data_IF_244144197863
#
_entry.id   IF_244144197863
#
_cell.length_a   1.000
_cell.length_b   1.000
_cell.length_c   1.000
_cell.angle_alpha   90.00
_cell.angle_beta   90.00
_cell.angle_gamma   90.00
#
_symmetry.space_group_name_H-M   'P 1'
#
loop_
_entity.id
_entity.type
_entity.pdbx_description
1 polymer ?
#
# COMPACT_ATOMS: atom_id res chain seq x y z
N UNK A 1 9.51 -11.17 -32.65
CA UNK A 1 9.77 -9.98 -33.85
C UNK A 1 10.54 -8.88 -33.19
N UNK A 2 11.10 -8.52 -34.03
CA UNK A 2 12.25 -7.02 -32.93
C UNK A 2 11.63 -6.24 -32.31
N UNK A 3 11.51 -6.12 -31.33
CA UNK A 3 10.87 -4.58 -31.00
C UNK A 3 11.33 -3.37 -31.24
N UNK A 4 11.35 -2.40 -32.10
CA UNK A 4 11.38 -1.35 -32.83
C UNK A 4 11.57 0.16 -32.33
N UNK A 5 11.60 -0.25 -30.17
CA UNK A 5 11.38 0.75 -29.38
C UNK A 5 12.03 -0.18 -27.98
N UNK A 6 12.43 1.12 -27.21
CA UNK A 6 12.95 0.64 -25.88
C UNK A 6 12.32 1.21 -24.80
N UNK A 7 11.59 0.43 -24.18
CA UNK A 7 10.33 1.07 -23.05
C UNK A 7 11.05 0.69 -22.27
N UNK A 8 11.27 1.96 -21.60
CA UNK A 8 12.21 2.10 -20.42
C UNK A 8 11.19 2.90 -19.05
N UNK A 9 11.33 2.76 -17.57
CA UNK A 9 10.57 2.93 -17.07
C UNK A 9 11.55 3.69 -15.45
N UNK A 10 11.46 4.40 -15.30
CA UNK A 10 12.06 4.88 -13.51
C UNK A 10 11.69 4.17 -12.56
N UNK A 11 12.44 3.35 -12.26
CA UNK A 11 12.42 2.60 -10.54
C UNK A 11 11.80 3.92 -9.65
N UNK A 12 12.00 3.76 -8.38
CA UNK A 12 11.44 4.43 -7.48
C UNK A 12 12.05 5.96 -7.64
N UNK A 13 10.73 7.01 -7.76
CA UNK A 13 10.80 8.43 -7.10
C UNK A 13 10.44 8.67 -8.84
N UNK A 14 9.99 8.24 -9.46
CA UNK A 14 9.50 8.82 -10.56
C UNK A 14 9.09 10.23 -10.65
N UNK A 15 8.74 10.63 -9.98
CA UNK A 15 8.54 11.66 -9.69
C UNK A 15 9.42 13.06 -9.43
N UNK A 16 10.54 12.57 -9.21
CA UNK A 16 11.58 13.24 -9.27
C UNK A 16 11.90 13.45 -11.24
N UNK A 17 11.91 12.52 -11.59
CA UNK A 17 12.26 12.69 -13.06
C UNK A 17 10.87 12.83 -13.91
N UNK A 18 9.86 13.03 -13.61
CA UNK A 18 8.59 13.58 -14.54
C UNK A 18 9.46 14.88 -15.10
N UNK A 19 9.49 15.88 -14.59
CA UNK A 19 9.88 17.39 -15.44
C UNK A 19 10.90 17.10 -16.66
N UNK A 20 11.89 16.07 -16.22
CA UNK A 20 13.04 16.06 -17.24
C UNK A 20 12.26 14.84 -18.55
N UNK A 21 11.79 13.77 -17.77
CA UNK A 21 11.38 13.09 -18.86
C UNK A 21 10.45 14.19 -19.96
N UNK A 22 9.34 15.13 -19.21
CA UNK A 22 8.42 15.92 -19.75
C UNK A 22 8.92 16.88 -21.14
N UNK A 23 10.64 17.57 -20.60
CA UNK A 23 11.61 18.51 -20.76
C UNK A 23 11.50 17.57 -22.29
N UNK A 24 11.89 16.22 -22.11
CA UNK A 24 12.68 15.59 -23.25
C UNK A 24 11.87 15.55 -24.71
N UNK A 25 10.42 15.06 -23.71
CA UNK A 25 9.05 14.96 -24.49
C UNK A 25 8.82 16.00 -25.34
N UNK A 26 8.62 17.06 -24.73
CA UNK A 26 8.56 18.67 -25.22
C UNK A 26 9.69 19.07 -26.46
N UNK A 27 10.94 18.63 -25.97
CA UNK A 27 12.43 19.32 -26.94
C UNK A 27 11.98 18.41 -28.46
N UNK A 28 11.17 16.84 -28.12
CA UNK A 28 11.47 15.87 -29.14
C UNK A 28 10.28 16.11 -30.39
N UNK A 29 9.26 17.29 -29.80
CA UNK A 29 8.03 17.55 -30.65
C UNK A 29 6.98 16.05 -30.10
N UNK A 30 7.00 15.38 -29.52
CA UNK A 30 6.39 13.96 -29.19
C UNK A 30 5.11 15.15 -28.56
N UNK A 31 3.68 14.44 -29.08
CA UNK A 31 2.11 14.40 -28.69
C UNK A 31 1.98 15.06 -27.56
N UNK A 32 2.45 14.28 -26.16
CA UNK A 32 1.91 14.19 -25.66
C UNK A 32 2.30 15.00 -24.37
N UNK A 33 3.83 15.83 -25.02
CA UNK A 33 4.34 17.00 -23.86
C UNK A 33 4.39 16.82 -22.73
N UNK A 34 4.17 17.71 -21.84
CA UNK A 34 4.30 17.40 -20.52
C UNK A 34 3.23 16.41 -19.91
N UNK A 35 2.37 15.56 -20.69
CA UNK A 35 1.80 14.72 -20.13
C UNK A 35 2.26 13.08 -20.89
N UNK A 36 3.56 13.59 -20.90
CA UNK A 36 4.47 12.40 -21.24
C UNK A 36 4.55 11.57 -20.03
N UNK A 37 4.71 12.27 -18.95
CA UNK A 37 4.66 11.99 -17.05
C UNK A 37 3.62 12.45 -16.34
N UNK A 38 3.41 12.24 -15.43
CA UNK A 38 2.49 12.49 -14.52
C UNK A 38 3.16 13.32 -13.21
N UNK A 39 2.97 14.13 -12.93
CA UNK A 39 3.37 14.78 -11.49
C UNK A 39 4.43 15.68 -12.14
N UNK A 40 5.59 15.85 -11.17
CA UNK A 40 6.65 17.05 -12.04
C UNK A 40 5.84 18.18 -11.15
N UNK A 41 6.94 19.47 -11.93
CA UNK A 41 6.09 20.79 -11.16
C UNK A 41 4.56 21.69 -11.88
N UNK A 42 4.12 20.67 -13.02
CA UNK A 42 2.84 21.09 -13.29
C UNK A 42 1.86 19.75 -13.59
N UNK A 43 1.97 18.94 -12.26
CA UNK A 43 1.31 18.20 -11.74
C UNK A 43 0.55 17.92 -10.58
N UNK A 44 0.11 17.27 -9.90
CA UNK A 44 -0.81 16.92 -8.81
C UNK A 44 0.83 16.03 -8.14
N UNK A 45 1.01 16.68 -6.83
CA UNK A 45 1.46 16.10 -5.78
C UNK A 45 1.02 14.80 -4.55
N UNK A 46 1.23 14.00 -5.32
CA UNK A 46 0.29 12.26 -4.79
C UNK A 46 0.56 12.51 -3.43
N UNK A 47 2.04 13.09 -3.13
CA UNK A 47 2.09 13.02 -1.09
C UNK A 47 1.77 14.15 -1.02
N UNK A 48 1.55 15.27 -1.07
CA UNK A 48 1.06 16.33 -0.44
C UNK A 48 -1.02 15.81 -0.84
N UNK A 49 -1.56 15.57 -1.25
CA UNK A 49 -2.86 15.26 -1.39
C UNK A 49 -2.87 13.67 -0.35
N UNK A 50 -1.32 12.76 -0.41
CA UNK A 50 -1.68 11.66 0.96
C UNK A 50 -2.49 10.63 -0.10
N UNK A 51 -2.97 10.54 -1.70
CA UNK A 51 -4.01 10.34 -2.52
C UNK A 51 -4.20 8.97 -2.40
N UNK A 52 -2.92 8.03 -2.65
CA UNK A 52 -2.51 6.77 -2.61
C UNK A 52 -2.94 5.55 -0.92
N UNK A 53 -2.55 6.77 -0.26
CA UNK A 53 -2.92 6.12 1.07
C UNK A 53 -4.12 6.31 1.57
N UNK A 54 -5.29 7.29 1.25
CA UNK A 54 -6.43 7.64 1.53
C UNK A 54 -7.41 6.64 0.29
N UNK A 55 -6.57 6.42 -0.24
CA UNK A 55 -7.26 5.09 -1.19
C UNK A 55 -7.05 3.78 -0.84
N UNK A 56 -6.26 3.57 -0.21
CA UNK A 56 -6.07 2.09 0.62
C UNK A 56 -6.72 2.20 1.92
N UNK A 57 -6.76 3.54 2.42
CA UNK A 57 -7.73 3.46 3.59
C UNK A 57 -9.03 3.58 3.33
N UNK A 58 -9.47 3.42 2.04
CA UNK A 58 -11.43 3.30 1.78
C UNK A 58 -11.08 1.30 1.94
N UNK A 59 -10.55 0.93 1.83
CA UNK A 59 -9.99 -0.72 2.11
C UNK A 59 -9.96 -0.88 3.28
N UNK A 60 -9.33 -0.17 4.27
CA UNK A 60 -9.03 -0.42 5.44
C UNK A 60 -10.22 -0.13 6.53
N UNK A 61 -10.87 0.90 6.41
CA UNK A 61 -12.68 1.05 6.93
C UNK A 61 -13.33 0.20 6.50
N UNK A 62 -13.29 -0.09 5.01
CA UNK A 62 -14.31 -1.49 4.60
C UNK A 62 -14.47 -2.74 5.25
N UNK A 63 -13.25 -3.43 5.41
CA UNK A 63 -12.52 -4.65 5.98
C UNK A 63 -13.28 -4.37 7.81
N UNK A 64 -12.92 -2.83 8.30
CA UNK A 64 -13.25 -3.20 9.78
C UNK A 64 -14.57 -2.75 9.42
N UNK A 65 -15.31 -2.07 8.75
CA UNK A 65 -17.25 -2.20 9.36
C UNK A 65 -17.58 -3.76 8.66
N UNK A 66 -17.00 -4.43 8.18
CA UNK A 66 -17.15 -6.32 7.81
C UNK A 66 -17.11 -6.76 9.24
N UNK A 67 -16.48 -6.75 10.21
CA UNK A 67 -16.08 -7.04 11.52
C UNK A 67 -16.86 -6.19 12.86
N UNK A 68 -17.87 -5.38 11.98
CA UNK A 68 -18.75 -4.06 12.92
C UNK A 68 -17.28 -3.52 13.88
N UNK A 69 -16.79 -2.61 13.43
CA UNK A 69 -15.94 -2.10 14.08
C UNK A 69 -15.56 -0.75 13.46
N UNK A 70 -15.34 0.72 13.86
CA UNK A 70 -15.35 1.87 13.04
C UNK A 70 -14.06 2.42 13.55
N UNK A 71 -12.95 1.85 12.16
CA UNK A 71 -11.87 2.44 12.54
C UNK A 71 -11.76 3.41 12.85
N UNK A 72 -12.36 4.69 12.57
CA UNK A 72 -11.87 5.99 12.94
C UNK A 72 -12.15 6.83 14.36
N UNK A 73 -13.50 6.31 14.91
CA UNK A 73 -13.92 6.44 16.48
C UNK A 73 -13.13 5.05 17.53
N UNK A 74 -13.15 3.90 16.85
CA UNK A 74 -12.76 2.68 18.09
C UNK A 74 -11.40 2.52 17.39
N UNK A 75 -10.41 2.29 18.78
CA UNK A 75 -9.35 2.11 19.29
C UNK A 75 -8.67 0.62 18.32
N UNK A 76 -8.14 0.35 17.51
CA UNK A 76 -7.28 -1.35 17.07
C UNK A 76 -6.28 -0.99 17.04
N UNK A 77 -5.59 -2.24 17.31
CA UNK A 77 -4.09 -2.33 17.51
C UNK A 77 -3.46 -2.88 15.33
N UNK A 78 -2.26 -2.25 15.00
CA UNK A 78 -1.83 -2.18 14.19
C UNK A 78 -0.34 -2.23 14.07
N UNK A 79 0.01 -3.15 12.92
CA UNK A 79 1.79 -3.00 12.88
C UNK A 79 2.05 -2.23 11.30
N UNK A 80 3.17 -1.97 11.00
CA UNK A 80 3.32 -1.42 9.56
C UNK A 80 4.66 -1.14 9.23
N UNK A 81 4.86 -1.32 7.75
CA UNK A 81 5.60 -2.08 7.22
C UNK A 81 6.00 0.21 6.44
N UNK A 82 7.06 0.54 6.69
CA UNK A 82 7.12 1.92 6.17
C UNK A 82 7.77 2.51 7.51
N UNK A 83 7.78 3.71 7.42
CA UNK A 83 8.26 4.96 8.24
C UNK A 83 6.84 6.26 7.82
N UNK A 84 7.33 7.38 9.02
CA UNK A 84 6.36 8.43 8.93
C UNK A 84 7.04 9.33 8.04
N UNK A 85 8.04 9.61 7.27
CA UNK A 85 8.42 10.31 5.94
C UNK A 85 8.31 10.30 4.56
N UNK A 86 7.75 8.68 4.55
CA UNK A 86 7.10 7.98 3.44
C UNK A 86 5.78 8.44 3.51
N UNK A 87 5.88 8.73 1.49
CA UNK A 87 4.16 9.29 1.66
C UNK A 87 3.00 8.09 1.90
N UNK A 88 3.28 6.76 1.55
CA UNK A 88 2.03 6.23 1.47
C UNK A 88 1.58 5.57 2.67
N UNK A 89 2.85 5.25 3.76
CA UNK A 89 2.89 5.04 5.16
C UNK A 89 2.66 6.02 5.75
N UNK A 90 3.27 7.16 5.70
CA UNK A 90 2.82 8.59 7.30
C UNK A 90 1.44 8.97 6.58
N UNK A 91 0.87 8.96 5.07
CA UNK A 91 -0.34 9.66 5.14
C UNK A 91 -1.35 8.57 5.53
N UNK A 92 -1.17 7.50 5.46
CA UNK A 92 -1.81 6.29 5.99
C UNK A 92 -1.69 6.18 7.79
N UNK A 93 -0.70 6.27 8.78
CA UNK A 93 -0.91 6.08 9.67
C UNK A 93 -1.18 6.98 10.41
N UNK A 94 -2.04 8.33 9.39
CA UNK A 94 -2.20 9.47 10.12
C UNK A 94 -3.99 9.81 10.03
N UNK A 95 -4.27 8.66 9.15
CA UNK A 95 -5.52 8.63 8.58
C UNK A 95 -6.69 8.28 9.76
N UNK A 96 -6.16 7.53 10.85
CA UNK A 96 -7.17 7.77 12.10
C UNK A 96 -6.71 8.21 13.63
N UNK A 97 -6.90 8.69 14.45
CA UNK A 97 -6.64 8.66 15.70
C UNK A 97 -6.97 7.13 16.61
N UNK A 98 -7.16 6.65 16.44
CA UNK A 98 -7.60 5.77 16.80
C UNK A 98 -6.68 4.57 16.61
N UNK A 99 -5.92 4.86 16.25
CA UNK A 99 -4.56 3.98 15.57
C UNK A 99 -3.78 3.58 16.93
N UNK A 100 -3.42 2.17 17.20
CA UNK A 100 -2.31 2.07 18.51
C UNK A 100 -1.34 1.13 17.73
N UNK A 101 -0.28 1.82 17.02
CA UNK A 101 0.56 1.73 16.43
C UNK A 101 1.65 0.95 17.32
N UNK A 102 1.33 -0.93 17.60
CA UNK A 102 2.39 -1.70 18.30
C UNK A 102 4.17 -1.88 17.71
N UNK A 103 4.14 -1.48 16.72
CA UNK A 103 5.22 -2.05 15.54
C UNK A 103 5.43 -1.83 14.32
N UNK A 104 6.34 -1.07 14.04
CA UNK A 104 6.58 -0.30 12.62
C UNK A 104 7.96 -1.11 12.16
N UNK A 105 8.38 -1.28 11.05
CA UNK A 105 9.83 -1.28 10.73
C UNK A 105 9.84 -0.66 9.45
N UNK A 106 11.40 -0.43 8.83
CA UNK A 106 11.36 -0.21 7.29
C UNK A 106 12.97 -0.45 7.36
N UNK A 107 13.45 -0.16 6.20
CA UNK A 107 15.14 -0.58 5.70
C UNK A 107 15.81 0.11 6.77
N UNK A 108 15.95 0.53 7.92
CA UNK A 108 17.00 0.87 8.53
C UNK A 108 16.28 0.65 10.15
N UNK A 109 15.17 0.46 10.79
CA UNK A 109 14.94 0.46 12.08
C UNK A 109 13.64 -0.60 12.54
N UNK A 110 13.26 -0.83 13.28
CA UNK A 110 12.24 -1.69 13.50
C UNK A 110 12.18 -0.44 15.13
N UNK A 111 10.39 -0.25 14.90
CA UNK A 111 9.94 0.40 16.33
C UNK A 111 8.72 -0.37 17.11
N UNK A 112 8.78 -0.33 18.98
CA UNK A 112 8.23 -1.35 19.24
C UNK A 112 7.21 -0.69 20.33
N UNK A 113 6.26 -0.59 20.51
CA UNK A 113 5.39 0.14 21.59
C UNK A 113 4.34 -0.69 22.02
N UNK A 114 4.79 -1.44 23.11
CA UNK A 114 3.85 -2.72 23.00
C UNK A 114 2.15 -2.33 23.75
N UNK A 115 2.32 -0.89 23.96
CA UNK A 115 0.85 -0.54 24.65
C UNK A 115 0.67 0.92 24.05
N UNK A 116 0.78 1.02 22.97
CA UNK A 116 0.38 2.80 23.02
C UNK A 116 -0.50 3.76 23.39
N UNK A 117 -0.59 4.96 23.59
CA UNK A 117 -1.46 5.49 24.14
C UNK A 117 -1.74 6.37 22.61
N UNK A 118 -3.03 5.93 21.71
CA UNK A 118 -3.37 6.24 20.32
C UNK A 118 -3.50 7.58 20.04
N UNK A 119 -3.86 8.45 20.88
CA UNK A 119 -4.16 9.75 20.80
C UNK A 119 -2.07 10.43 20.74
N UNK A 120 -1.88 10.45 22.06
CA UNK A 120 -0.10 10.32 22.11
C UNK A 120 0.62 10.30 20.74
N UNK A 121 0.53 8.96 20.24
CA UNK A 121 1.35 8.12 19.65
C UNK A 121 0.54 8.65 18.17
N UNK A 122 -0.32 9.03 17.85
CA UNK A 122 -0.73 10.02 16.59
C UNK A 122 0.01 10.98 16.04
N UNK A 123 -0.27 12.58 17.50
CA UNK A 123 0.71 13.70 17.40
C UNK A 123 2.03 13.38 17.16
N UNK A 124 2.73 12.43 17.67
CA UNK A 124 3.88 11.82 17.52
C UNK A 124 4.36 11.21 16.22
N UNK A 125 3.31 10.75 16.01
CA UNK A 125 3.02 10.47 14.43
C UNK A 125 2.97 11.95 13.15
N UNK A 126 2.48 12.22 13.69
CA UNK A 126 2.09 13.61 13.19
C UNK A 126 3.75 14.74 13.06
N UNK A 127 4.15 14.83 14.12
CA UNK A 127 5.45 15.47 14.49
C UNK A 127 6.63 14.96 13.13
N UNK A 128 6.79 13.55 13.43
CA UNK A 128 7.89 13.17 12.78
C UNK A 128 7.43 13.07 11.10
N UNK A 129 5.93 12.99 10.43
CA UNK A 129 5.62 13.43 9.08
C UNK A 129 5.81 14.57 9.12
N UNK A 130 5.56 15.54 9.89
CA UNK A 130 6.24 17.16 9.41
C UNK A 130 7.33 17.04 9.72
N UNK A 131 7.90 16.29 9.96
CA UNK A 131 10.13 16.32 10.09
C UNK A 131 10.66 16.20 8.93
N UNK A 132 11.02 17.00 8.19
CA UNK A 132 11.77 16.36 7.39
C UNK A 132 13.22 15.00 6.72
N UNK A 133 12.72 14.29 5.91
CA UNK A 133 13.58 13.01 6.38
C UNK A 133 13.67 12.33 7.79
N UNK A 134 13.02 12.55 8.50
CA UNK A 134 12.45 11.57 9.83
C UNK A 134 12.96 9.76 9.70
N UNK A 135 13.23 9.75 10.57
CA UNK A 135 13.42 8.13 10.49
C UNK A 135 12.68 7.34 12.21
N UNK A 136 12.32 6.19 12.41
CA UNK A 136 12.29 5.86 13.45
C UNK A 136 13.11 6.27 14.92
N UNK A 137 14.39 6.12 14.74
CA UNK A 137 15.32 6.67 15.26
C UNK A 137 14.85 8.87 16.12
N UNK A 138 14.07 9.39 15.13
CA UNK A 138 13.96 10.61 15.84
C UNK A 138 12.33 11.01 16.59
N UNK A 139 11.63 9.07 17.03
CA UNK A 139 10.86 9.55 17.98
C UNK A 139 11.33 9.81 18.99
N UNK A 140 10.29 10.49 19.66
CA UNK A 140 10.22 10.64 21.43
C UNK A 140 10.33 9.63 22.25
N UNK A 141 11.66 8.77 22.51
CA UNK A 141 11.21 8.18 23.00
C UNK A 141 10.67 7.86 24.41
N UNK A 142 10.34 8.92 25.58
CA UNK A 142 9.62 8.80 26.65
C UNK A 142 8.27 8.78 26.56
N UNK A 143 7.37 9.04 25.14
CA UNK A 143 6.01 8.58 24.87
C UNK A 143 5.87 7.04 24.31
N UNK A 144 6.75 6.21 24.02
CA UNK A 144 7.15 4.72 24.35
C UNK A 144 6.89 3.80 25.46
N UNK A 145 5.58 3.02 25.53
CA UNK A 145 5.16 2.85 26.51
C UNK A 145 6.28 1.51 27.27
N UNK A 146 6.33 1.26 28.54
CA UNK A 146 7.24 0.28 29.14
C UNK A 146 7.56 -1.00 28.05
N UNK A 147 8.85 -1.22 28.16
CA UNK A 147 9.08 -2.33 27.49
C UNK A 147 9.37 -1.99 25.68
N UNK A 148 8.96 -0.92 25.30
CA UNK A 148 9.21 -0.69 23.79
C UNK A 148 10.32 -0.18 23.51
N UNK A 149 10.60 0.47 22.25
CA UNK A 149 12.10 1.03 21.86
C UNK A 149 12.08 1.23 20.01
N UNK A 150 13.04 2.04 20.08
CA UNK A 150 13.49 1.60 18.46
C UNK A 150 14.79 1.17 18.49
N UNK A 151 15.07 0.07 17.50
CA UNK A 151 16.40 -0.37 17.06
C UNK A 151 16.91 -0.61 15.96
N UNK A 152 18.01 -0.17 15.70
CA UNK A 152 18.56 -0.49 14.31
C UNK A 152 18.95 -1.55 13.96
N UNK A 153 18.01 -2.07 12.96
CA UNK A 153 18.58 -3.37 11.92
C UNK A 153 19.51 -3.97 11.36
N UNK A 154 20.70 -3.01 11.64
CA UNK A 154 22.05 -3.17 12.10
C UNK A 154 22.64 -4.55 13.03
N UNK A 155 21.67 -4.01 14.12
CA UNK A 155 22.11 -4.76 15.78
C UNK A 155 22.24 -6.41 15.37
N UNK A 156 23.21 -7.33 16.04
CA UNK A 156 23.18 -8.56 16.15
C UNK A 156 21.58 -9.16 16.59
N UNK A 157 21.46 -8.46 17.68
CA UNK A 157 20.58 -9.23 18.28
C UNK A 157 19.40 -8.23 19.33
N UNK A 158 18.50 -8.10 19.43
CA UNK A 158 17.42 -7.50 20.26
C UNK A 158 16.60 -7.73 21.56
N UNK A 159 16.93 -7.74 23.07
CA UNK A 159 16.38 -8.03 23.71
C UNK A 159 14.37 -8.08 23.58
N UNK A 160 14.04 -9.04 23.94
CA UNK A 160 12.80 -9.30 23.93
C UNK A 160 12.00 -9.38 25.20
N UNK A 161 11.43 -8.28 25.26
CA UNK A 161 10.71 -7.58 26.55
C UNK A 161 9.23 -8.74 26.96
N UNK A 162 9.09 -8.96 28.11
CA UNK A 162 7.48 -9.42 28.51
C UNK A 162 7.09 -8.81 27.48
N UNK A 163 6.35 -7.14 27.77
CA UNK A 163 5.55 -6.26 27.26
C UNK A 163 5.58 -6.42 25.10
N UNK A 164 6.43 -6.69 25.06
CA UNK A 164 6.83 -6.99 23.96
C UNK A 164 6.40 -8.36 23.20
N UNK A 165 6.91 -9.60 24.38
CA UNK A 165 6.38 -11.34 23.91
C UNK A 165 5.00 -11.11 23.80
N UNK A 166 4.11 -10.37 24.81
CA UNK A 166 2.89 -10.71 25.05
C UNK A 166 2.20 -10.12 23.82
N UNK A 167 2.17 -8.78 22.97
CA UNK A 167 1.66 -8.35 22.14
C UNK A 167 2.28 -8.75 20.48
N UNK A 168 3.33 -9.34 20.46
CA UNK A 168 3.85 -10.08 19.07
C UNK A 168 3.37 -11.75 19.51
N UNK A 169 2.48 -11.54 20.54
CA UNK A 169 2.21 -13.47 20.97
C UNK A 169 3.36 -14.57 20.34
N UNK A 170 4.17 -14.36 21.18
CA UNK A 170 5.26 -14.99 21.28
C UNK A 170 5.39 -15.51 22.53
N UNK A 171 6.47 -16.65 22.43
CA UNK A 171 6.88 -18.23 23.02
C UNK A 171 7.22 -17.33 24.71
N UNK A 172 7.04 -17.62 26.06
CA UNK A 172 7.90 -17.12 27.02
C UNK A 172 9.46 -17.18 27.00
N UNK A 173 9.62 -17.99 26.34
CA UNK A 173 11.08 -18.57 26.22
C UNK A 173 12.25 -17.90 25.03
N UNK A 174 11.28 -16.56 24.72
CA UNK A 174 11.81 -15.94 23.36
C UNK A 174 12.46 -14.56 24.56
N UNK A 175 13.63 -14.27 24.24
CA UNK A 175 14.22 -13.18 25.48
C UNK A 175 14.99 -12.59 24.18
N UNK A 176 15.28 -13.02 23.06
CA UNK A 176 16.45 -12.30 22.42
C UNK A 176 15.91 -12.70 20.56
N UNK A 177 15.59 -12.02 19.74
CA UNK A 177 16.09 -12.43 18.54
C UNK A 177 16.78 -11.80 17.96
N UNK A 178 17.24 -11.72 16.21
CA UNK A 178 18.00 -11.19 15.42
C UNK A 178 16.95 -10.11 14.73
N UNK A 179 17.01 -8.70 14.60
CA UNK A 179 15.93 -8.13 13.65
C UNK A 179 15.70 -8.88 12.67
N UNK A 180 16.07 -9.54 11.62
CA UNK A 180 15.19 -10.06 10.69
C UNK A 180 13.88 -11.22 11.53
N UNK A 181 14.56 -12.11 12.42
CA UNK A 181 13.51 -12.74 12.90
C UNK A 181 12.22 -11.99 13.66
N UNK A 182 13.01 -11.01 14.23
CA UNK A 182 11.79 -9.49 14.78
C UNK A 182 10.99 -9.40 13.81
N UNK A 183 11.47 -8.86 12.57
CA UNK A 183 10.37 -8.37 11.61
C UNK A 183 9.76 -9.64 11.66
N UNK A 184 10.29 -10.51 11.13
CA UNK A 184 9.18 -12.04 10.82
C UNK A 184 7.91 -12.27 11.82
N UNK A 185 8.69 -11.56 13.24
CA UNK A 185 7.42 -12.34 14.51
C UNK A 185 6.11 -10.61 14.62
N UNK A 186 6.91 -9.44 14.05
CA UNK A 186 6.43 -8.70 14.04
C UNK A 186 4.88 -8.92 12.68
N UNK A 187 5.52 -9.12 11.59
CA UNK A 187 4.46 -9.30 10.26
C UNK A 187 3.39 -10.48 10.97
N UNK A 188 3.93 -11.45 11.77
CA UNK A 188 3.03 -12.54 12.21
C UNK A 188 2.09 -12.16 13.80
N UNK A 189 1.94 -10.98 14.48
CA UNK A 189 1.53 -10.18 15.36
C UNK A 189 0.15 -10.57 15.11
N UNK A 190 -1.02 -10.62 16.18
CA UNK A 190 -1.91 -11.43 16.35
C UNK A 190 -2.43 -9.60 16.57
N UNK A 191 -2.64 -9.02 15.66
CA UNK A 191 -3.06 -7.46 15.79
C UNK A 191 -4.49 -7.23 14.70
N UNK A 192 -5.23 -5.84 14.82
CA UNK A 192 -6.24 -5.89 13.80
C UNK A 192 -5.78 -5.59 12.67
N UNK A 193 -5.29 -5.02 12.50
CA UNK A 193 -4.24 -4.36 10.77
C UNK A 193 -2.54 -4.76 10.60
N UNK A 194 -2.49 -5.22 9.66
CA UNK A 194 -1.26 -4.81 9.09
C UNK A 194 -1.57 -3.89 7.97
N UNK A 195 -0.67 -3.06 8.10
CA UNK A 195 -0.44 -1.68 7.18
C UNK A 195 0.86 -1.79 6.09
N UNK A 196 0.47 -2.03 4.98
CA UNK A 196 1.67 -1.99 4.29
C UNK A 196 1.98 -0.63 3.17
N UNK A 197 2.93 0.33 3.57
CA UNK A 197 3.09 1.62 3.15
C UNK A 197 5.09 1.35 2.29
N UNK A 198 5.25 0.15 2.93
CA UNK A 198 6.82 0.09 2.11
C UNK A 198 6.77 -0.42 0.92
N UNK A 199 7.99 -0.53 0.40
CA UNK A 199 8.43 -1.06 -0.64
C UNK A 199 9.01 -2.76 -0.01
N UNK A 200 8.83 -3.58 -0.77
CA UNK A 200 9.24 -5.00 -0.86
C UNK A 200 7.92 -5.95 -0.61
N UNK A 201 8.37 -7.26 -0.68
CA UNK A 201 7.55 -8.38 -0.62
C UNK A 201 7.53 -8.99 0.06
N UNK A 202 7.13 -9.05 1.39
CA UNK A 202 7.19 -10.05 2.42
C UNK A 202 6.12 -10.94 2.86
N UNK A 203 5.16 -11.25 2.06
CA UNK A 203 4.61 -12.03 2.23
C UNK A 203 4.26 -13.26 1.15
N UNK A 204 4.54 -14.63 1.06
CA UNK A 204 4.52 -15.18 0.01
C UNK A 204 3.22 -16.03 0.70
N UNK A 205 2.81 -17.33 -0.58
CA UNK A 205 2.17 -18.29 0.33
C UNK A 205 3.13 -19.69 0.77
N UNK A 206 3.16 -20.48 1.02
CA UNK A 206 3.78 -21.53 2.27
C UNK A 206 4.06 -22.46 0.53
N UNK A 207 3.63 -22.33 -0.33
CA UNK A 207 3.96 -23.38 -1.50
C UNK A 207 4.46 -22.53 -2.68
N UNK A 208 5.57 -21.28 -2.20
CA UNK A 208 6.22 -20.49 -3.06
C UNK A 208 7.45 -20.79 -2.56
N UNK A 209 8.49 -20.43 -3.31
CA UNK A 209 9.94 -20.33 -2.99
C UNK A 209 10.51 -19.08 -2.56
N UNK A 210 11.73 -18.57 -1.95
CA UNK A 210 12.05 -16.98 -2.09
C UNK A 210 12.06 -16.54 -3.32
N UNK A 211 12.68 -17.61 -4.23
CA UNK A 211 13.50 -17.64 -5.52
C UNK A 211 12.66 -17.14 -6.92
N UNK A 212 11.42 -17.88 -6.14
CA UNK A 212 9.98 -17.52 -6.95
C UNK A 212 9.43 -15.77 -6.85
N UNK A 213 9.31 -15.52 -6.10
CA UNK A 213 9.27 -14.54 -5.32
C UNK A 213 9.88 -13.28 -5.92
N UNK A 214 11.26 -13.71 -6.12
CA UNK A 214 12.25 -12.87 -6.71
C UNK A 214 13.22 -11.06 -6.06
N UNK A 215 11.82 -11.18 -4.46
CA UNK A 215 12.51 -9.94 -3.83
C UNK A 215 13.58 -10.69 -2.31
N UNK A 216 15.67 -10.13 -2.95
CA UNK A 216 15.93 -11.12 -2.53
C UNK A 216 16.43 -10.47 -1.10
N UNK A 217 15.95 -9.32 -1.05
CA UNK A 217 16.09 -8.43 -0.05
C UNK A 217 15.57 -8.93 1.24
N UNK A 218 14.32 -9.06 1.05
CA UNK A 218 13.25 -10.01 1.95
C UNK A 218 13.26 -11.42 2.40
N UNK A 219 13.96 -11.96 1.76
CA UNK A 219 14.11 -13.43 1.60
C UNK A 219 14.13 -13.80 3.51
N UNK A 220 15.25 -13.39 4.52
CA UNK A 220 15.32 -13.93 5.72
C UNK A 220 13.87 -13.42 6.43
N UNK A 221 13.30 -12.85 6.31
CA UNK A 221 12.47 -11.71 6.81
C UNK A 221 11.05 -11.84 6.64
N UNK A 222 10.99 -12.55 5.42
CA UNK A 222 9.68 -13.01 4.61
C UNK A 222 8.38 -14.30 5.29
N UNK A 223 7.29 -13.93 5.64
CA UNK A 223 6.72 -15.06 6.15
C UNK A 223 5.54 -15.38 5.10
N UNK A 224 5.07 -16.96 5.78
CA UNK A 224 3.92 -17.06 4.36
C UNK A 224 2.32 -16.79 4.85
N UNK A 225 1.23 -16.72 4.23
CA UNK A 225 0.25 -16.16 4.67
C UNK A 225 -0.23 -16.43 5.41
N UNK A 226 -0.36 -18.65 5.50
CA UNK A 226 -0.97 -19.49 6.71
C UNK A 226 -0.87 -18.91 7.79
N UNK A 227 0.76 -18.06 8.40
CA UNK A 227 0.92 -17.58 9.29
C UNK A 227 0.75 -16.54 9.82
N UNK A 228 0.03 -15.73 9.33
CA UNK A 228 -0.71 -14.21 9.38
C UNK A 228 -1.62 -14.35 10.77
N UNK A 229 -1.59 -13.69 11.70
CA UNK A 229 -2.20 -13.45 12.92
C UNK A 229 -3.36 -12.46 12.90
N UNK A 230 -3.02 -10.99 11.95
CA UNK A 230 -3.45 -10.45 11.99
C UNK A 230 -4.97 -10.55 11.31
N UNK A 231 -6.22 -9.18 11.36
CA UNK A 231 -7.60 -9.80 11.11
C UNK A 231 -7.74 -9.15 9.66
N UNK A 232 -6.55 -8.19 9.01
CA UNK A 232 -7.11 -7.17 8.00
C UNK A 232 -5.70 -6.89 7.76
N UNK A 233 -5.59 -6.75 6.65
CA UNK A 233 -4.50 -6.26 5.63
C UNK A 233 -4.76 -5.08 4.55
N UNK A 234 -3.89 -3.67 4.84
CA UNK A 234 -4.22 -2.92 4.30
C UNK A 234 -3.02 -2.77 3.30
N UNK A 235 -2.99 -2.51 1.94
CA UNK A 235 -1.69 -2.50 0.92
C UNK A 235 -1.69 -0.93 0.36
N UNK A 236 -1.48 0.14 0.97
CA UNK A 236 -1.06 1.29 0.33
C UNK A 236 0.48 1.07 -0.68
N UNK A 237 0.92 0.20 -0.19
CA UNK A 237 2.24 0.07 -1.09
C UNK A 237 2.10 -1.39 -1.83
N UNK A 238 2.80 -1.28 -3.56
CA UNK A 238 2.79 -2.15 -4.24
C UNK A 238 3.68 -3.74 -4.03
N UNK A 239 3.31 -4.70 -4.12
CA UNK A 239 3.69 -6.08 -4.51
C UNK A 239 4.63 -6.34 -2.63
N UNK A 240 3.47 -5.99 -1.79
CA UNK A 240 4.10 -6.41 -0.18
C UNK A 240 3.31 -7.96 -0.13
N UNK A 241 2.61 -8.70 -0.93
CA UNK A 241 2.52 -10.13 -0.60
C UNK A 241 2.19 -10.62 -2.29
N UNK A 242 2.55 -11.53 -2.42
CA UNK A 242 2.43 -12.41 -3.82
C UNK A 242 1.05 -12.72 -3.82
N UNK A 243 0.58 -13.03 -4.89
CA UNK A 243 -0.93 -13.15 -5.38
C UNK A 243 -1.25 -14.56 -5.10
N UNK A 244 -0.55 -15.69 -4.50
CA UNK A 244 -0.33 -16.92 -3.94
C UNK A 244 -0.73 -16.63 -2.52
N UNK A 245 0.12 -16.00 -1.75
CA UNK A 245 0.21 -15.36 -0.16
C UNK A 245 -0.82 -14.76 -0.13
N UNK A 246 -1.71 -13.96 -0.52
CA UNK A 246 -2.51 -13.28 -0.49
C UNK A 246 -4.06 -14.12 -0.33
N UNK A 247 -4.01 -15.05 -1.57
CA UNK A 247 -4.75 -16.25 -1.47
C UNK A 247 -5.03 -17.45 -0.33
N UNK A 248 -3.66 -17.41 0.22
CA UNK A 248 -3.45 -18.11 1.26
C UNK A 248 -3.77 -17.45 2.37
N UNK A 249 -3.53 -16.17 2.38
CA UNK A 249 -4.07 -15.53 3.66
C UNK A 249 -5.42 -15.44 4.01
N UNK A 250 -5.93 -15.05 3.24
CA UNK A 250 -7.75 -15.33 2.97
C UNK A 250 -7.90 -16.32 3.46
N UNK A 251 -7.62 -17.66 2.67
CA UNK A 251 -8.14 -18.54 2.77
C UNK A 251 -8.12 -19.11 4.79
N UNK A 252 -6.93 -18.20 5.55
CA UNK A 252 -6.42 -18.58 6.85
C UNK A 252 -7.86 -17.41 7.33
N UNK A 253 -8.51 -16.71 6.65
CA UNK A 253 -9.30 -15.96 7.41
C UNK A 253 -8.82 -14.41 7.51
N UNK A 254 -7.89 -13.87 6.88
CA UNK A 254 -7.52 -12.77 6.66
C UNK A 254 -8.63 -12.26 5.52
N UNK A 255 -8.97 -10.75 6.13
CA UNK A 255 -9.32 -9.92 5.30
C UNK A 255 -9.00 -8.75 4.80
N UNK A 256 -8.46 -8.88 3.32
CA UNK A 256 -8.08 -8.68 2.13
C UNK A 256 -8.26 -8.33 1.38
N UNK A 257 -7.43 -6.97 0.21
CA UNK A 257 -7.68 -7.08 -1.43
C UNK A 257 -6.32 -7.44 -2.17
N UNK A 258 -6.46 -7.40 -3.33
CA UNK A 258 -4.99 -7.01 -4.01
C UNK A 258 -4.57 -6.18 -3.52
N UNK A 259 -3.18 -5.36 -3.86
CA UNK A 259 -2.70 -4.09 -3.69
C UNK A 259 -2.98 -3.14 -4.94
N UNK A 260 -3.25 -3.72 -6.03
CA UNK A 260 -4.08 -3.35 -7.58
C UNK A 260 -5.51 -2.35 -7.07
N UNK A 261 -6.24 -3.65 -5.99
CA UNK A 261 -7.69 -2.34 -5.53
C UNK A 261 -6.87 -1.46 -4.28
N UNK A 262 -6.19 -1.39 -3.43
CA UNK A 262 -5.45 -0.75 -2.36
C UNK A 262 -5.29 0.52 -2.99
N UNK A 263 -4.23 0.26 -3.61
CA UNK A 263 -3.30 1.14 -4.39
C UNK A 263 -3.81 2.10 -5.28
N UNK A 264 -4.65 1.96 -6.13
CA UNK A 264 -5.35 2.02 -7.16
C UNK A 264 -5.53 3.50 -7.26
N UNK A 265 -5.55 4.26 -6.13
CA UNK A 265 -5.59 5.73 -5.92
C UNK A 265 -4.54 6.63 -6.62
N UNK A 266 -3.52 6.17 -6.37
CA UNK A 266 -1.80 6.50 -6.74
C UNK A 266 -1.86 6.50 -8.56
N UNK A 267 -2.69 5.47 -8.90
CA UNK A 267 -2.41 5.22 -10.55
C UNK A 267 -3.39 6.30 -11.47
N UNK A 268 -4.63 6.18 -10.53
CA UNK A 268 -6.04 6.32 -11.21
C UNK A 268 -5.46 8.45 -11.24
N UNK A 269 -4.94 8.60 -10.11
CA UNK A 269 -4.79 10.01 -10.27
C UNK A 269 -3.68 10.33 -11.44
N UNK A 270 -2.71 9.73 -11.33
CA UNK A 270 -1.56 9.63 -12.76
C UNK A 270 -2.68 9.68 -13.84
N UNK A 271 -3.25 8.82 -14.31
CA UNK A 271 -4.23 8.88 -15.38
C UNK A 271 -5.15 10.10 -15.16
N UNK A 272 -6.16 10.52 -14.51
CA UNK A 272 -6.17 11.49 -15.07
C UNK A 272 -5.93 12.49 -15.20
N UNK A 273 -4.88 13.12 -14.67
CA UNK A 273 -4.05 14.12 -14.38
C UNK A 273 -3.29 14.21 -16.08
N UNK A 274 -3.06 12.82 -16.61
CA UNK A 274 -2.50 13.02 -18.06
C UNK A 274 -3.57 13.49 -19.61
N UNK A 275 -4.84 12.31 -19.13
CA UNK A 275 -6.10 13.33 -19.50
C UNK A 275 -6.26 14.37 -19.77
N UNK A 276 -6.39 14.74 -18.64
CA UNK A 276 -6.71 16.04 -18.41
C UNK A 276 -5.77 17.38 -19.00
N UNK A 277 -4.39 17.02 -18.81
CA UNK A 277 -3.26 17.60 -19.68
C UNK A 277 -3.26 17.56 -21.21
N UNK A 278 -3.79 16.50 -21.61
CA UNK A 278 -3.96 16.66 -23.09
C UNK A 278 -5.02 17.32 -23.59
N UNK A 279 -6.37 16.87 -23.23
CA UNK A 279 -7.42 18.01 -23.12
C UNK A 279 -6.75 19.63 -23.30
N UNK A 280 -6.49 20.22 -21.86
CA UNK A 280 -6.14 21.44 -21.67
C UNK A 280 -4.89 22.09 -23.11
N UNK A 281 -3.81 21.37 -23.06
CA UNK A 281 -2.85 21.23 -24.35
C UNK A 281 -3.55 21.76 -25.75
N UNK A 282 -4.65 20.90 -25.84
CA UNK A 282 -5.79 20.99 -27.16
C UNK A 282 -6.27 22.53 -26.56
N UNK A 283 -6.88 22.68 -25.80
CA UNK A 283 -7.42 24.08 -25.52
C UNK A 283 -6.47 25.38 -25.63
N UNK A 284 -5.51 24.97 -25.07
CA UNK A 284 -4.11 26.14 -25.60
C UNK A 284 -4.03 26.33 -27.06
N UNK A 285 -3.99 25.10 -27.53
CA UNK A 285 -3.42 25.24 -29.22
C UNK A 285 -4.56 25.44 -29.57
N UNK A 286 -5.88 25.63 -29.36
CA UNK A 286 -7.26 26.19 -30.20
C UNK A 286 -6.93 28.01 -29.58
N UNK A 287 -6.23 28.43 -28.34
CA UNK A 287 -6.56 29.82 -28.20
C UNK A 287 -7.52 30.26 -27.44
N UNK A 288 -8.17 28.95 -26.85
CA UNK A 288 -9.51 28.59 -25.54
C UNK A 288 -9.01 29.11 -24.17
N UNK A 289 -8.53 28.67 -23.91
CA UNK A 289 -7.39 29.08 -22.84
C UNK A 289 -5.95 29.28 -23.22
N UNK A 290 -5.93 30.48 -22.35
CA UNK A 290 -4.50 31.67 -22.07
C UNK A 290 -3.37 30.68 -21.87
N UNK A 291 -2.07 30.00 -22.35
CA UNK A 291 -0.99 29.66 -21.97
C UNK A 291 -0.48 30.09 -20.32
N UNK A 292 -0.62 30.89 -20.28
CA UNK A 292 -0.43 31.15 -18.78
C UNK A 292 -1.44 30.75 -17.63
N UNK A 293 -2.82 30.27 -18.07
CA UNK A 293 -3.44 30.00 -17.13
C UNK A 293 -3.88 28.50 -17.07
N UNK A 294 -2.76 27.99 -17.63
CA UNK A 294 -2.77 26.22 -18.18
C UNK A 294 -2.32 25.48 -16.87
N UNK A 295 -1.23 26.19 -16.25
CA UNK A 295 -0.65 25.25 -14.90
C UNK A 295 -1.95 25.60 -13.69
N UNK A 296 -2.26 26.68 -13.34
CA UNK A 296 -3.68 27.11 -12.15
C UNK A 296 -4.24 26.18 -12.58
N UNK A 297 -5.18 25.98 -13.63
CA UNK A 297 -6.63 25.50 -14.35
C UNK A 297 -6.17 24.22 -14.04
N UNK A 298 -4.56 23.40 -14.31
CA UNK A 298 -4.97 22.27 -14.25
C UNK A 298 -4.92 21.89 -12.50
N UNK A 299 -3.78 22.74 -11.49
CA UNK A 299 -4.41 22.93 -10.13
C UNK A 299 -5.83 22.84 -9.88
N UNK A 300 -6.32 23.47 -10.14
CA UNK A 300 -7.64 23.93 -9.61
C UNK A 300 -8.89 22.71 -9.76
N UNK A 301 -8.50 21.85 -10.40
CA UNK A 301 -8.98 20.36 -10.74
C UNK A 301 -8.63 19.72 -9.56
N UNK A 302 -7.62 19.61 -9.17
CA UNK A 302 -7.25 18.81 -7.77
C UNK A 302 -7.77 18.05 -7.27
N UNK A 303 -8.87 18.83 -6.53
CA UNK A 303 -9.69 18.34 -5.44
C UNK A 303 -10.97 17.77 -5.80
N UNK A 304 -11.23 18.07 -6.98
CA UNK A 304 -12.07 17.26 -7.83
C UNK A 304 -11.70 15.70 -8.21
N UNK A 305 -10.40 15.75 -8.99
CA UNK A 305 -9.89 14.42 -9.32
C UNK A 305 -9.90 13.62 -8.16
N UNK A 306 -9.23 14.02 -6.66
CA UNK A 306 -9.08 13.62 -5.84
C UNK A 306 -10.31 12.78 -5.51
N UNK A 307 -11.35 13.93 -5.25
CA UNK A 307 -12.67 13.29 -4.77
C UNK A 307 -13.47 12.28 -5.47
N UNK A 308 -13.11 12.11 -6.93
CA UNK A 308 -13.45 11.08 -7.80
C UNK A 308 -13.07 9.77 -7.93
N UNK A 309 -11.92 9.83 -7.59
CA UNK A 309 -10.76 8.61 -7.63
C UNK A 309 -10.91 8.02 -5.95
N UNK A 310 -11.23 8.95 -4.99
CA UNK A 310 -11.77 7.76 -3.61
C UNK A 310 -13.08 7.30 -4.03
N UNK A 311 -14.09 7.71 -4.37
CA UNK A 311 -15.51 7.52 -4.97
C UNK A 311 -15.08 6.13 -5.75
N UNK A 312 -14.16 6.12 -6.52
CA UNK A 312 -13.63 4.71 -7.40
C UNK A 312 -13.03 3.74 -6.35
N UNK A 313 -12.06 3.90 -5.54
CA UNK A 313 -11.99 2.88 -4.40
C UNK A 313 -12.96 2.51 -3.29
N UNK A 314 -13.81 3.27 -3.30
CA UNK A 314 -15.43 3.09 -2.42
C UNK A 314 -16.41 1.81 -3.24
N UNK A 315 -16.94 2.35 -4.65
CA UNK A 315 -17.29 1.61 -5.80
C UNK A 315 -16.65 0.63 -5.45
N UNK A 316 -14.97 -0.21 -5.90
CA UNK A 316 -14.21 -0.89 -5.64
C UNK A 316 -14.78 -2.27 -4.41
N UNK A 317 -14.49 -1.27 -3.74
CA UNK A 317 -15.08 -2.02 -2.49
C UNK A 317 -15.96 -2.80 -2.27
N UNK A 318 -17.18 -1.53 -2.57
CA UNK A 318 -18.43 -1.76 -2.45
C UNK A 318 -19.02 -3.56 -3.21
N UNK A 319 -18.26 -3.55 -4.89
CA UNK A 319 -18.71 -4.37 -5.82
C UNK A 319 -18.07 -6.00 -5.41
N UNK A 320 -16.81 -5.85 -4.68
CA UNK A 320 -16.02 -6.91 -4.37
C UNK A 320 -16.70 -7.63 -2.93
N UNK A 321 -17.09 -6.61 -2.23
CA UNK A 321 -18.08 -7.33 -0.89
C UNK A 321 -19.28 -7.89 -1.46
N UNK A 322 -19.91 -6.82 -2.10
CA UNK A 322 -21.40 -7.46 -2.58
C UNK A 322 -21.06 -9.04 -3.48
N UNK A 323 -19.59 -9.06 -4.15
CA UNK A 323 -19.62 -10.15 -4.89
C UNK A 323 -19.32 -11.78 -3.80
N UNK A 324 -18.12 -11.07 -2.96
CA UNK A 324 -17.96 -11.88 -1.76
C UNK A 324 -19.64 -12.63 -1.00
N UNK A 325 -19.88 -11.67 -0.68
CA UNK A 325 -20.87 -12.08 0.08
C UNK A 325 -22.22 -12.85 -0.89
N UNK A 326 -22.38 -12.62 -1.85
CA UNK A 326 -23.04 -13.31 -2.62
C UNK A 326 -22.64 -14.81 -3.65
N UNK A 327 -21.32 -14.99 -3.10
CA UNK A 327 -20.23 -15.92 -4.19
C UNK A 327 -21.23 -17.30 -3.94
N UNK A 328 -21.48 -17.72 -2.87
CA UNK A 328 -22.05 -18.90 -2.85
C UNK A 328 -23.34 -19.57 -3.58
N UNK A 329 -23.79 -18.17 -4.39
CA UNK A 329 -24.91 -18.46 -4.94
C UNK A 329 -24.90 -18.52 -6.33
N UNK A 330 -23.63 -17.81 -6.65
CA UNK A 330 -23.12 -17.92 -8.01
C UNK A 330 -21.93 -18.32 -8.61
N UNK A 331 -21.04 -18.97 -7.52
CA UNK A 331 -20.11 -20.00 -8.17
C UNK A 331 -19.96 -20.56 -9.63
N UNK A 332 -21.21 -21.38 -10.20
CA UNK A 332 -21.48 -21.62 -11.61
C UNK A 332 -21.40 -20.47 -12.24
N UNK A 333 -21.61 -19.26 -11.88
CA UNK A 333 -21.88 -18.12 -12.94
C UNK A 333 -19.89 -17.37 -13.37
N UNK A 334 -19.49 -17.72 -12.32
CA UNK A 334 -17.70 -17.10 -12.41
C UNK A 334 -17.20 -18.20 -13.02
N UNK A 335 -17.38 -19.86 -12.68
CA UNK A 335 -17.01 -20.84 -13.60
C UNK A 335 -16.81 -20.27 -15.53
N UNK A 336 -18.45 -20.13 -15.47
CA UNK A 336 -18.56 -19.61 -17.18
C UNK A 336 -18.25 -18.43 -17.97
N UNK A 337 -18.37 -17.43 -16.77
CA UNK A 337 -17.28 -16.23 -17.20
C UNK A 337 -16.02 -16.44 -17.46
N UNK A 338 -15.04 -17.47 -16.67
CA UNK A 338 -14.29 -17.02 -16.52
C UNK A 338 -13.71 -18.01 -17.83
N UNK A 339 -14.71 -19.00 -18.16
CA UNK A 339 -14.68 -19.85 -19.49
C UNK A 339 -14.82 -18.96 -21.09
N UNK A 340 -15.93 -18.22 -20.51
CA UNK A 340 -15.84 -17.04 -21.60
C UNK A 340 -14.53 -16.29 -22.14
N UNK A 341 -14.22 -15.67 -20.61
CA UNK A 341 -13.01 -14.95 -21.00
C UNK A 341 -12.25 -15.63 -21.75
N UNK A 342 -11.88 -17.05 -20.96
CA UNK A 342 -10.48 -17.77 -21.80
C UNK A 342 -11.06 -17.73 -22.99
N UNK A 343 -12.25 -18.27 -23.61
CA UNK A 343 -12.45 -18.49 -25.29
C UNK A 343 -12.79 -17.35 -25.63
N UNK A 344 -12.62 -16.14 -25.45
CA UNK A 344 -13.25 -14.69 -26.04
C UNK A 344 -12.24 -13.30 -26.01
N UNK A 345 -11.52 -13.26 -24.85
CA UNK A 345 -11.13 -12.82 -24.11
C UNK A 345 -9.15 -12.64 -23.96
N UNK A 346 -9.03 -13.84 -24.29
CA UNK A 346 -7.60 -14.16 -24.01
C UNK A 346 -6.95 -14.31 -22.39
N UNK A 347 -8.15 -14.76 -21.39
CA UNK A 347 -7.96 -14.67 -19.73
C UNK A 347 -6.78 -16.14 -19.99
N UNK A 348 -5.88 -16.25 -19.17
CA UNK A 348 -5.04 -16.87 -18.75
C UNK A 348 -5.20 -17.47 -17.05
N UNK A 349 -5.99 -18.37 -16.69
CA UNK A 349 -6.04 -18.67 -15.14
C UNK A 349 -4.76 -19.16 -14.53
N UNK A 350 -3.80 -19.49 -15.28
CA UNK A 350 -2.83 -19.82 -14.94
C UNK A 350 -1.68 -18.75 -14.12
N UNK A 351 -1.42 -17.69 -15.16
CA UNK A 351 -1.34 -16.60 -15.63
C UNK A 351 -1.53 -15.33 -14.54
N UNK A 352 -2.91 -15.33 -14.54
CA UNK A 352 -3.57 -14.49 -13.19
C UNK A 352 -4.07 -15.30 -11.68
N UNK A 353 -3.38 -16.36 -11.78
CA UNK A 353 -3.83 -17.07 -10.20
C UNK A 353 -4.81 -17.09 -9.91
N UNK A 354 -6.00 -17.14 -11.09
CA UNK A 354 -7.65 -17.88 -10.90
C UNK A 354 -7.55 -19.40 -10.71
N UNK A 355 -8.66 -19.81 -10.04
CA UNK A 355 -8.54 -21.03 -10.04
C UNK A 355 -9.14 -21.94 -10.76
N UNK A 356 -8.90 -23.17 -11.06
CA UNK A 356 -9.47 -24.34 -11.55
C UNK A 356 -10.98 -24.30 -11.54
N UNK A 357 -11.82 -24.80 -12.72
CA UNK A 357 -12.82 -25.49 -12.00
C UNK A 357 -13.32 -26.42 -11.39
N UNK A 358 -12.43 -27.22 -10.86
CA UNK A 358 -12.15 -28.09 -10.12
C UNK A 358 -11.79 -28.00 -8.68
N UNK A 359 -10.76 -26.82 -8.56
CA UNK A 359 -10.43 -25.97 -7.42
C UNK A 359 -11.78 -25.21 -7.22
N UNK A 360 -13.07 -25.01 -7.48
CA UNK A 360 -13.96 -24.28 -7.22
C UNK A 360 -15.03 -25.06 -6.89
N UNK A 361 -15.05 -26.31 -6.73
CA UNK A 361 -16.21 -27.27 -6.31
C UNK A 361 -15.61 -27.72 -5.10
#
# INVERSE_FOLDING_TARGET
ADDYYLVVAADKGTAAFSDTANAISLERGFWLGDAFASGGSVGYDHKAMGITARGAWESVKRHFAELGHDAQTEEFTAVGIGDMSGDVFGNGLLRSKATRLVAAFDHRDIFLDPNPNAAVSFDERQRLYDLPRSSWQDYNRDLISAGGGVYSRGLKSIEITPEVREVLGLDESVTELAPTELISAILKAPVDLIYNGGIGTYVKASTETNAQVGDKANDALRVNGKDLRAKIVGEGGNLGFTQLGRIEAALNGVILNTDAIDNSAGVETSDREVNIKILVDRLVAHGELPVEERASFIESLQDEVGGKVLETNVEQNVLLQGEFHGSFLGINLYKRLMRDLEEHAGLNRAVEFLPTDEELD
#
